data_IF_815644087093
#
_entry.id   IF_815644087093
#
_cell.length_a   1.000
_cell.length_b   1.000
_cell.length_c   1.000
_cell.angle_alpha   90.00
_cell.angle_beta   90.00
_cell.angle_gamma   90.00
#
_symmetry.space_group_name_H-M   'P 1'
#
loop_
_entity.id
_entity.type
_entity.pdbx_description
1 polymer ?
#
# COMPACT_ATOMS: atom_id res chain seq x y z
N UNK A 1 -45.31 -23.83 -43.33
CA UNK A 1 -44.44 -22.69 -42.94
C UNK A 1 -44.60 -21.41 -42.09
N UNK A 2 -45.99 -21.57 -41.26
CA UNK A 2 -45.64 -20.57 -40.12
C UNK A 2 -45.14 -20.97 -38.65
N UNK A 3 -45.26 -22.36 -38.28
CA UNK A 3 -44.52 -22.44 -37.10
C UNK A 3 -43.02 -22.65 -36.72
N UNK A 4 -42.27 -22.86 -37.99
CA UNK A 4 -41.14 -22.42 -37.77
C UNK A 4 -40.52 -21.17 -37.68
N UNK A 5 -41.01 -20.44 -38.25
CA UNK A 5 -40.83 -18.75 -37.95
C UNK A 5 -40.82 -18.30 -36.29
N UNK A 6 -42.23 -18.91 -35.97
CA UNK A 6 -42.35 -18.45 -34.57
C UNK A 6 -41.36 -18.99 -33.87
N UNK A 7 -41.01 -20.25 -34.02
CA UNK A 7 -39.82 -20.45 -33.16
C UNK A 7 -38.29 -20.08 -33.19
N UNK A 8 -38.26 -19.46 -34.42
CA UNK A 8 -36.79 -18.92 -35.09
C UNK A 8 -36.70 -17.12 -34.19
N UNK A 9 -37.84 -16.60 -34.21
CA UNK A 9 -38.10 -15.78 -33.36
C UNK A 9 -38.25 -15.49 -32.22
N UNK A 10 -38.85 -16.22 -31.58
CA UNK A 10 -38.44 -16.62 -29.79
C UNK A 10 -37.46 -17.12 -29.64
N UNK A 11 -36.38 -18.14 -30.30
CA UNK A 11 -35.18 -18.31 -29.88
C UNK A 11 -34.32 -16.99 -30.23
N UNK A 12 -34.13 -16.08 -31.30
CA UNK A 12 -33.69 -14.88 -31.40
C UNK A 12 -34.51 -14.01 -30.57
N UNK A 13 -35.19 -13.86 -29.60
CA UNK A 13 -35.78 -13.02 -28.66
C UNK A 13 -35.15 -13.15 -27.20
N UNK A 14 -35.07 -14.61 -27.39
CA UNK A 14 -34.61 -14.94 -25.91
C UNK A 14 -33.10 -15.45 -26.01
N UNK A 15 -32.48 -14.98 -27.12
CA UNK A 15 -30.97 -14.96 -27.17
C UNK A 15 -30.41 -13.25 -27.13
N UNK A 16 -31.75 -12.15 -27.57
CA UNK A 16 -31.49 -10.91 -27.41
C UNK A 16 -32.01 -10.37 -26.27
N UNK A 17 -33.02 -10.93 -25.15
CA UNK A 17 -33.31 -10.55 -24.14
C UNK A 17 -31.91 -10.76 -22.94
N UNK A 18 -31.28 -12.32 -23.49
CA UNK A 18 -30.17 -12.53 -22.87
C UNK A 18 -28.43 -12.01 -23.11
N UNK A 19 -28.40 -11.24 -24.23
CA UNK A 19 -27.32 -10.53 -24.33
C UNK A 19 -27.93 -9.02 -23.58
N UNK A 20 -28.53 -8.48 -23.89
CA UNK A 20 -29.35 -7.06 -23.22
C UNK A 20 -29.07 -7.34 -21.58
N UNK A 21 -29.64 -8.01 -20.89
CA UNK A 21 -29.72 -8.45 -19.20
C UNK A 21 -27.70 -8.16 -19.17
N UNK A 22 -26.82 -9.28 -19.86
CA UNK A 22 -26.01 -9.26 -20.02
C UNK A 22 -24.67 -7.92 -20.04
N UNK A 23 -25.07 -7.03 -20.66
CA UNK A 23 -25.03 -5.71 -21.19
C UNK A 23 -25.25 -4.59 -19.93
N UNK A 24 -26.34 -4.84 -19.63
CA UNK A 24 -26.67 -4.01 -18.61
C UNK A 24 -25.99 -4.25 -17.15
N UNK A 25 -25.82 -5.30 -17.28
CA UNK A 25 -24.87 -6.15 -15.68
C UNK A 25 -23.25 -5.42 -16.20
N UNK A 26 -23.21 -5.43 -16.87
CA UNK A 26 -21.56 -4.94 -17.02
C UNK A 26 -21.55 -3.13 -17.14
N UNK A 27 -22.59 -2.73 -16.81
CA UNK A 27 -22.36 -1.32 -17.34
C UNK A 27 -21.87 -0.72 -15.38
N UNK A 28 -22.80 -1.77 -14.53
CA UNK A 28 -22.30 -1.62 -13.20
C UNK A 28 -20.71 -2.03 -12.83
N UNK A 29 -20.41 -2.69 -13.72
CA UNK A 29 -18.63 -2.79 -13.15
C UNK A 29 -17.75 -1.71 -13.98
N UNK A 30 -16.47 -0.95 -12.93
CA UNK A 30 -15.99 -0.71 -13.57
C UNK A 30 -15.18 -1.21 -15.30
N UNK A 31 -14.07 -0.45 -16.05
CA UNK A 31 -13.87 -0.34 -17.02
C UNK A 31 -12.77 -1.99 -16.99
N UNK A 32 -12.09 -1.56 -15.98
CA UNK A 32 -10.91 -2.51 -15.06
C UNK A 32 -11.76 -3.66 -14.98
N UNK A 33 -12.32 -4.06 -14.39
CA UNK A 33 -12.89 -4.68 -13.51
C UNK A 33 -13.92 -6.21 -15.09
N UNK A 34 -14.46 -4.82 -15.84
CA UNK A 34 -15.05 -5.91 -16.87
C UNK A 34 -13.62 -6.55 -17.65
N UNK A 35 -12.58 -5.69 -17.81
CA UNK A 35 -11.61 -6.26 -18.61
C UNK A 35 -11.05 -7.56 -17.81
N UNK A 36 -10.63 -7.17 -16.34
CA UNK A 36 -10.35 -8.69 -15.59
C UNK A 36 -11.35 -10.06 -15.82
N UNK A 37 -12.84 -9.31 -15.77
CA UNK A 37 -13.50 -10.75 -15.55
C UNK A 37 -13.20 -11.71 -16.90
N UNK A 38 -13.62 -10.55 -18.57
CA UNK A 38 -13.00 -10.86 -19.74
C UNK A 38 -12.30 -11.90 -19.96
N UNK A 39 -10.91 -11.53 -19.12
CA UNK A 39 -9.68 -12.21 -19.03
C UNK A 39 -9.55 -13.32 -18.79
N UNK A 40 -10.49 -13.42 -17.13
CA UNK A 40 -10.87 -14.76 -16.41
C UNK A 40 -11.70 -15.91 -17.19
N UNK A 41 -13.03 -14.86 -18.00
CA UNK A 41 -13.65 -16.02 -19.12
C UNK A 41 -12.89 -16.60 -20.71
N UNK A 42 -12.05 -15.82 -20.62
CA UNK A 42 -11.04 -16.26 -22.00
C UNK A 42 -9.97 -17.03 -21.78
N UNK A 43 -9.37 -16.54 -20.88
CA UNK A 43 -8.40 -17.97 -20.45
C UNK A 43 -8.62 -19.15 -20.40
N UNK A 44 -9.81 -19.70 -19.43
CA UNK A 44 -9.68 -20.88 -19.35
C UNK A 44 -11.52 -22.10 -19.56
N UNK A 45 -12.35 -21.07 -20.27
CA UNK A 45 -13.79 -22.06 -20.40
C UNK A 45 -13.88 -21.89 -19.10
N UNK A 46 -13.68 -20.72 -17.75
CA UNK A 46 -13.57 -21.14 -16.12
C UNK A 46 -14.59 -20.67 -15.52
N UNK A 47 -15.30 -19.60 -15.82
CA UNK A 47 -16.83 -19.61 -15.30
C UNK A 47 -17.48 -21.07 -14.85
N UNK A 48 -17.37 -22.25 -15.14
CA UNK A 48 -17.59 -23.10 -14.90
C UNK A 48 -16.55 -24.17 -14.13
N UNK A 49 -15.32 -23.64 -14.11
CA UNK A 49 -14.23 -24.09 -13.45
C UNK A 49 -13.52 -23.68 -12.10
N UNK A 50 -14.17 -22.49 -12.07
CA UNK A 50 -13.96 -21.25 -10.78
C UNK A 50 -15.02 -22.11 -10.29
N UNK A 51 -16.27 -22.26 -10.68
CA UNK A 51 -17.37 -22.54 -9.85
C UNK A 51 -17.25 -24.29 -8.94
N UNK A 52 -16.42 -25.03 -9.91
CA UNK A 52 -15.60 -26.23 -9.45
C UNK A 52 -14.89 -26.26 -8.27
N UNK A 53 -13.94 -25.02 -8.65
CA UNK A 53 -12.70 -24.80 -7.38
C UNK A 53 -13.18 -23.43 -5.93
N UNK A 54 -14.11 -24.06 -5.46
CA UNK A 54 -14.89 -23.46 -4.45
C UNK A 54 -13.85 -21.80 -4.16
N UNK A 55 -13.80 -20.91 -5.29
CA UNK A 55 -13.26 -19.27 -5.35
C UNK A 55 -14.45 -18.38 -5.52
N UNK A 56 -14.78 -18.32 -4.13
CA UNK A 56 -15.90 -17.03 -4.23
C UNK A 56 -15.39 -15.64 -4.46
N UNK A 57 -15.87 -15.03 -5.64
CA UNK A 57 -15.50 -13.67 -5.91
C UNK A 57 -15.58 -12.42 -4.90
N UNK A 58 -14.59 -12.08 -4.49
CA UNK A 58 -14.88 -10.71 -3.78
C UNK A 58 -14.89 -9.79 -4.76
N UNK A 59 -15.95 -8.24 -3.68
CA UNK A 59 -15.95 -7.49 -4.92
C UNK A 59 -15.90 -6.33 -3.83
N UNK A 60 -15.96 -4.53 -4.08
CA UNK A 60 -16.24 -3.71 -3.30
C UNK A 60 -17.07 -3.21 -4.22
N UNK A 61 -18.82 -2.90 -3.69
CA UNK A 61 -19.72 -2.67 -4.16
C UNK A 61 -20.22 -1.39 -3.71
N UNK A 62 -20.93 -0.87 -4.23
CA UNK A 62 -21.40 0.75 -4.03
C UNK A 62 -23.12 0.33 -4.20
N UNK A 63 -24.04 -0.25 -3.13
CA UNK A 63 -25.44 0.20 -3.32
C UNK A 63 -26.26 1.41 -2.83
N UNK A 64 -27.58 1.57 -2.99
CA UNK A 64 -28.38 2.03 -1.98
C UNK A 64 -28.39 1.93 -0.99
N UNK A 65 -28.46 3.50 -0.37
CA UNK A 65 -28.46 4.04 1.21
C UNK A 65 -29.08 2.92 1.87
N UNK A 66 -30.38 2.48 1.47
CA UNK A 66 -31.43 1.55 2.10
C UNK A 66 -31.28 0.27 2.01
N UNK A 67 -30.38 -0.24 1.26
CA UNK A 67 -30.12 -1.82 1.23
C UNK A 67 -30.03 -2.43 2.42
N UNK A 68 -30.17 -3.08 2.31
CA UNK A 68 -30.56 -4.20 4.01
C UNK A 68 -29.93 -5.31 3.41
N UNK A 69 -29.58 -5.75 4.48
CA UNK A 69 -29.13 -7.74 4.72
C UNK A 69 -29.57 -8.44 4.19
N UNK A 70 -30.89 -8.58 3.86
CA UNK A 70 -31.64 -9.52 3.10
C UNK A 70 -31.55 -8.83 1.74
N UNK A 71 -31.18 -7.99 1.36
CA UNK A 71 -31.20 -7.96 -0.30
C UNK A 71 -30.37 -8.04 -0.80
N UNK A 72 -28.66 -8.30 -0.19
CA UNK A 72 -27.92 -8.84 -0.22
C UNK A 72 -27.90 -10.15 -0.29
N UNK A 73 -28.23 -10.73 0.39
CA UNK A 73 -28.34 -12.59 1.11
C UNK A 73 -29.12 -13.22 0.00
N UNK A 74 -30.57 -12.05 -0.03
CA UNK A 74 -31.51 -13.09 -1.40
C UNK A 74 -30.80 -12.67 -2.70
N UNK A 75 -29.85 -12.28 -3.14
CA UNK A 75 -28.80 -12.25 -4.41
C UNK A 75 -27.56 -12.60 -4.19
N UNK A 76 -27.83 -13.47 -3.36
CA UNK A 76 -26.44 -14.87 -3.56
C UNK A 76 -25.41 -14.44 -2.71
N UNK A 77 -25.24 -13.09 -2.08
CA UNK A 77 -24.29 -12.61 -1.02
C UNK A 77 -23.79 -13.88 -0.02
N UNK A 78 -22.86 -14.00 0.29
CA UNK A 78 -22.14 -15.33 1.07
C UNK A 78 -21.76 -14.57 2.09
N UNK A 79 -20.80 -13.55 2.12
CA UNK A 79 -20.73 -12.78 3.15
C UNK A 79 -20.53 -11.43 2.73
N UNK A 80 -20.51 -10.17 3.79
CA UNK A 80 -20.13 -8.80 3.32
C UNK A 80 -19.72 -8.42 4.76
N UNK A 81 -19.02 -6.54 4.54
CA UNK A 81 -18.83 -6.03 5.53
C UNK A 81 -19.01 -4.53 4.97
N UNK A 82 -20.11 -4.13 5.45
CA UNK A 82 -20.43 -2.89 5.60
C UNK A 82 -18.96 -1.65 5.83
N UNK A 83 -19.01 -0.82 5.15
CA UNK A 83 -18.47 0.38 5.07
C UNK A 83 -19.17 1.30 5.01
N UNK A 84 -20.25 1.53 5.37
CA UNK A 84 -21.07 2.80 5.47
C UNK A 84 -21.38 3.69 4.11
N UNK A 85 -22.05 4.41 4.18
CA UNK A 85 -22.81 5.05 3.04
C UNK A 85 -22.81 4.22 1.78
N UNK A 86 -23.89 3.44 1.95
CA UNK A 86 -24.10 2.08 1.33
C UNK A 86 -23.04 1.86 0.17
N UNK A 87 -21.16 1.33 1.08
CA UNK A 87 -20.65 0.95 0.29
C UNK A 87 -20.50 -0.73 1.09
N UNK A 88 -20.12 -1.90 0.35
CA UNK A 88 -19.76 -2.69 0.93
C UNK A 88 -18.55 -3.89 0.43
N UNK A 89 -17.93 -4.55 0.77
CA UNK A 89 -16.80 -5.56 0.45
C UNK A 89 -17.98 -6.91 0.53
N UNK A 90 -18.39 -7.41 -0.47
CA UNK A 90 -18.93 -8.65 -0.48
C UNK A 90 -18.01 -9.66 -1.06
N UNK A 91 -18.72 -11.39 -0.35
CA UNK A 91 -18.08 -12.44 -1.09
C UNK A 91 -19.21 -13.09 -1.75
N UNK A 92 -19.22 -13.43 -3.02
CA UNK A 92 -20.44 -14.09 -3.80
C UNK A 92 -19.76 -15.00 -4.69
N UNK A 93 -20.46 -16.34 -4.76
CA UNK A 93 -20.31 -17.01 -5.84
C UNK A 93 -20.38 -16.86 -7.44
N UNK A 94 -19.52 -17.13 -8.23
CA UNK A 94 -19.29 -16.69 -9.88
C UNK A 94 -20.40 -16.63 -9.96
N UNK A 95 -21.37 -17.35 -9.76
CA UNK A 95 -22.89 -18.25 -10.68
C UNK A 95 -23.55 -16.98 -10.43
N UNK A 96 -23.81 -15.99 -9.19
CA UNK A 96 -24.27 -15.37 -8.51
C UNK A 96 -24.23 -13.90 -9.37
N UNK A 97 -22.99 -14.03 -9.38
CA UNK A 97 -22.35 -12.66 -10.04
C UNK A 97 -23.38 -11.62 -11.05
N UNK A 98 -24.08 -12.58 -12.02
CA UNK A 98 -24.69 -11.48 -13.09
C UNK A 98 -26.57 -11.18 -12.15
N UNK A 99 -26.63 -12.01 -11.41
CA UNK A 99 -28.22 -11.87 -10.91
C UNK A 99 -28.02 -10.81 -9.38
N UNK A 100 -26.85 -10.73 -9.51
CA UNK A 100 -26.49 -9.49 -7.80
C UNK A 100 -26.44 -8.38 -8.83
N UNK A 101 -25.69 -8.14 -9.86
CA UNK A 101 -25.34 -6.84 -10.48
C UNK A 101 -26.52 -6.57 -11.36
N UNK A 102 -27.89 -7.66 -11.53
CA UNK A 102 -28.92 -7.23 -12.13
C UNK A 102 -30.08 -6.26 -11.14
N UNK A 103 -29.42 -6.50 -9.91
CA UNK A 103 -30.53 -5.92 -8.88
C UNK A 103 -30.27 -4.47 -9.09
N UNK A 104 -31.21 -3.80 -8.78
CA UNK A 104 -32.12 -1.93 -8.05
C UNK A 104 -30.83 -1.28 -7.74
N UNK A 105 -30.61 -2.14 -6.59
CA UNK A 105 -30.28 -1.61 -5.82
C UNK A 105 -28.81 -1.08 -5.66
N UNK A 106 -28.15 -2.28 -6.94
CA UNK A 106 -26.68 -2.43 -7.08
C UNK A 106 -26.52 -1.14 -7.66
N UNK A 107 -25.56 -0.23 -7.31
CA UNK A 107 -25.12 1.05 -8.29
C UNK A 107 -23.71 1.17 -8.96
N UNK A 108 -22.98 0.49 -8.27
CA UNK A 108 -20.91 0.25 -8.95
C UNK A 108 -20.74 -1.00 -8.35
N UNK A 109 -19.98 -1.75 -9.01
CA UNK A 109 -19.63 -3.28 -8.55
C UNK A 109 -17.88 -2.79 -9.12
N UNK A 110 -16.82 -3.23 -8.03
CA UNK A 110 -15.45 -3.59 -8.69
C UNK A 110 -14.85 -4.73 -8.24
N UNK A 111 -13.85 -5.10 -8.73
CA UNK A 111 -13.12 -6.41 -8.87
C UNK A 111 -11.73 -6.30 -7.71
N UNK A 112 -11.15 -6.80 -6.93
CA UNK A 112 -10.15 -6.39 -6.25
C UNK A 112 -8.98 -6.39 -7.00
N UNK A 113 -7.79 -5.14 -7.03
CA UNK A 113 -6.88 -4.87 -7.48
C UNK A 113 -6.05 -5.51 -6.57
N UNK A 114 -4.18 -6.05 -6.84
CA UNK A 114 -3.50 -6.19 -6.19
C UNK A 114 -2.77 -5.00 -5.36
N UNK A 115 -2.76 -4.75 -4.26
CA UNK A 115 -2.35 -4.10 -4.58
C UNK A 115 -0.64 -3.87 -4.22
N UNK A 116 0.61 -3.85 -4.89
CA UNK A 116 1.84 -3.59 -4.68
C UNK A 116 2.59 -2.74 -4.13
N UNK A 117 3.87 -3.17 -3.24
CA UNK A 117 4.70 -1.95 -2.51
C UNK A 117 5.20 -1.38 -3.96
N UNK A 118 5.16 -0.12 -3.68
CA UNK A 118 5.96 0.94 -4.68
C UNK A 118 6.86 1.74 -4.58
N UNK A 119 7.66 1.39 -3.57
CA UNK A 119 8.81 2.48 -3.04
C UNK A 119 9.51 2.66 -4.50
N UNK A 120 9.98 1.50 -5.33
CA UNK A 120 10.73 1.63 -6.59
C UNK A 120 10.25 2.52 -7.57
N UNK A 121 8.75 2.08 -7.76
CA UNK A 121 8.25 2.55 -9.05
C UNK A 121 8.16 3.86 -8.41
N UNK A 122 7.70 4.43 -7.46
CA UNK A 122 7.24 5.86 -6.89
C UNK A 122 8.68 6.62 -6.86
N UNK A 123 10.10 6.46 -6.75
CA UNK A 123 10.81 7.06 -7.15
C UNK A 123 11.06 7.28 -8.30
N UNK A 124 10.92 6.95 -9.29
CA UNK A 124 10.66 7.04 -10.64
C UNK A 124 9.90 7.99 -11.16
N UNK A 125 8.55 7.89 -10.85
CA UNK A 125 7.21 8.49 -11.01
C UNK A 125 7.90 9.87 -10.51
N UNK A 126 8.25 10.04 -9.45
CA UNK A 126 8.23 11.59 -8.69
C UNK A 126 9.36 12.27 -9.13
N UNK A 127 10.46 11.20 -9.96
CA UNK A 127 11.91 12.03 -10.65
C UNK A 127 13.03 11.83 -9.51
N UNK A 128 12.34 11.20 -8.97
CA UNK A 128 13.54 11.25 -7.32
C UNK A 128 15.02 10.28 -8.26
N UNK A 129 14.59 9.81 -9.02
CA UNK A 129 15.79 9.04 -10.03
C UNK A 129 16.87 9.93 -10.48
N UNK A 130 16.01 11.02 -11.35
CA UNK A 130 17.06 12.25 -11.64
C UNK A 130 17.56 12.59 -11.11
N UNK A 131 17.23 13.43 -9.89
CA UNK A 131 17.85 13.98 -8.94
C UNK A 131 19.05 13.30 -8.29
N UNK A 132 18.79 11.86 -7.52
CA UNK A 132 19.93 11.28 -7.55
C UNK A 132 21.05 10.90 -8.40
N UNK A 133 20.57 10.88 -9.70
CA UNK A 133 21.81 11.04 -10.70
C UNK A 133 22.43 12.39 -10.78
N UNK A 134 21.90 13.00 -10.84
CA UNK A 134 22.25 14.24 -11.08
C UNK A 134 21.84 14.58 -12.59
N UNK A 135 21.01 14.13 -13.12
CA UNK A 135 20.24 14.48 -14.39
C UNK A 135 19.96 15.55 -14.75
N UNK A 136 20.71 16.41 -15.04
CA UNK A 136 19.94 18.10 -15.85
C UNK A 136 20.49 18.34 -14.62
N UNK A 137 21.22 18.58 -13.71
CA UNK A 137 21.87 19.10 -12.46
C UNK A 137 23.23 19.41 -12.60
N UNK A 138 24.01 20.00 -11.26
CA UNK A 138 25.29 20.55 -11.17
C UNK A 138 25.93 19.32 -10.75
N UNK A 139 25.46 17.94 -10.08
CA UNK A 139 25.50 16.60 -9.74
C UNK A 139 24.23 15.93 -8.67
N UNK A 140 25.17 14.99 -8.64
CA UNK A 140 23.86 13.69 -7.61
C UNK A 140 23.55 14.31 -6.51
N UNK A 141 22.51 14.18 -6.20
CA UNK A 141 22.02 15.09 -5.07
C UNK A 141 20.99 13.61 -4.11
N UNK A 142 22.17 12.85 -2.92
CA UNK A 142 21.82 11.62 -2.72
C UNK A 142 21.18 11.50 -1.17
N UNK A 143 21.46 13.07 -0.41
CA UNK A 143 21.23 13.75 1.06
C UNK A 143 22.56 13.93 1.95
N UNK A 144 24.15 13.41 0.78
CA UNK A 144 25.17 13.04 1.34
C UNK A 144 25.27 14.63 1.89
N UNK A 145 25.98 14.82 3.32
CA UNK A 145 26.39 15.98 4.03
C UNK A 145 25.02 16.72 4.23
N UNK A 146 23.77 16.06 4.45
CA UNK A 146 23.06 16.62 5.23
C UNK A 146 22.51 15.78 6.51
N UNK A 147 21.70 16.28 7.28
CA UNK A 147 21.04 15.52 8.75
C UNK A 147 19.81 15.43 7.89
N UNK A 148 19.49 14.16 8.37
CA UNK A 148 17.83 14.07 8.06
C UNK A 148 17.39 12.92 9.11
N UNK A 149 16.62 13.98 10.10
CA UNK A 149 16.17 13.67 11.00
C UNK A 149 14.61 12.80 11.64
N UNK A 150 14.28 12.28 12.20
CA UNK A 150 13.02 11.77 12.26
C UNK A 150 12.70 11.46 13.84
N UNK A 151 11.11 12.04 13.55
CA UNK A 151 10.50 12.26 14.95
C UNK A 151 9.58 11.49 15.00
N UNK A 152 9.73 10.26 15.47
CA UNK A 152 8.47 8.81 15.28
C UNK A 152 8.24 8.14 16.46
N UNK A 153 7.95 6.96 16.33
CA UNK A 153 7.87 5.74 17.10
C UNK A 153 8.57 4.43 16.50
N UNK A 154 8.96 3.77 17.07
CA UNK A 154 8.79 1.91 16.48
C UNK A 154 10.19 1.96 15.65
N UNK A 155 11.22 2.58 15.75
CA UNK A 155 12.57 2.52 15.00
C UNK A 155 12.88 0.94 15.59
N UNK A 156 13.46 0.18 14.54
CA UNK A 156 14.26 -1.39 14.75
C UNK A 156 15.76 -0.28 14.12
N UNK A 157 16.19 0.23 14.74
CA UNK A 157 17.76 0.73 14.51
C UNK A 157 18.90 -0.28 14.28
N UNK A 158 18.54 -2.08 14.04
CA UNK A 158 19.59 -2.49 13.74
C UNK A 158 18.90 -2.90 12.18
N UNK A 159 18.05 -2.58 11.60
CA UNK A 159 17.29 -2.77 10.49
C UNK A 159 18.36 -2.05 9.41
N UNK A 160 18.63 -3.68 8.63
CA UNK A 160 19.85 -3.29 6.49
C UNK A 160 19.78 -1.81 6.70
N UNK A 161 18.47 -0.83 6.20
CA UNK A 161 18.14 -0.08 5.55
C UNK A 161 18.70 1.10 6.10
N UNK A 162 19.28 1.25 7.41
CA UNK A 162 19.84 2.18 8.41
C UNK A 162 21.37 1.74 7.82
N UNK A 163 22.14 1.37 7.18
CA UNK A 163 23.17 1.12 7.11
C UNK A 163 23.77 1.70 5.60
N UNK A 164 25.20 1.81 5.51
CA UNK A 164 25.66 2.34 4.38
C UNK A 164 25.40 1.45 3.08
N UNK A 165 25.67 1.80 1.79
CA UNK A 165 25.44 0.90 0.64
C UNK A 165 26.44 -0.99 0.77
N UNK A 166 27.44 -0.76 1.47
CA UNK A 166 28.22 -2.23 1.54
C UNK A 166 27.85 -2.53 2.78
N UNK A 167 26.79 -2.25 3.66
CA UNK A 167 26.07 -2.86 4.92
C UNK A 167 27.60 -2.80 6.22
N UNK A 168 28.49 -1.76 5.69
CA UNK A 168 29.33 -1.91 6.90
C UNK A 168 29.39 -1.22 7.74
N UNK A 169 29.14 0.12 7.27
CA UNK A 169 28.60 1.22 8.28
C UNK A 169 27.43 1.52 8.89
N UNK A 170 26.64 1.82 10.22
CA UNK A 170 25.88 2.41 10.47
C UNK A 170 25.89 3.61 10.05
N UNK A 171 24.67 4.61 9.68
CA UNK A 171 24.35 6.21 9.75
C UNK A 171 23.56 6.75 10.19
N UNK A 172 22.88 5.41 11.22
CA UNK A 172 22.65 6.50 12.28
C UNK A 172 23.55 7.07 13.34
N UNK A 173 23.71 8.70 13.11
CA UNK A 173 24.43 9.21 14.21
C UNK A 173 24.39 9.60 15.50
N UNK A 174 22.93 9.72 15.92
CA UNK A 174 22.00 10.02 17.16
C UNK A 174 21.18 8.87 17.00
N UNK A 175 20.91 8.36 18.04
CA UNK A 175 19.12 8.08 18.29
C UNK A 175 18.98 8.44 19.93
N UNK A 176 17.78 9.17 20.38
CA UNK A 176 16.94 9.42 21.81
C UNK A 176 16.21 8.33 21.78
N UNK A 177 16.26 7.88 22.42
CA UNK A 177 15.01 6.94 22.95
C UNK A 177 14.09 8.13 24.16
N UNK A 178 13.20 8.51 24.16
CA UNK A 178 12.43 9.22 24.57
C UNK A 178 11.30 8.60 25.87
N UNK A 179 11.03 7.15 25.79
CA UNK A 179 10.59 6.58 26.44
C UNK A 179 11.06 6.64 27.52
N UNK A 180 12.78 5.80 27.42
CA UNK A 180 13.45 5.32 28.35
C UNK A 180 14.56 6.52 28.64
N UNK A 181 14.37 7.48 27.54
CA UNK A 181 14.90 9.14 28.49
C UNK A 181 16.62 8.08 28.26
N UNK A 182 17.06 7.66 27.00
CA UNK A 182 18.56 7.46 26.25
C UNK A 182 18.77 8.36 25.33
N UNK A 183 19.88 9.05 25.65
CA UNK A 183 20.29 9.52 24.54
C UNK A 183 22.11 8.87 23.83
N UNK A 184 21.61 7.83 23.19
CA UNK A 184 22.91 7.67 22.52
C UNK A 184 23.43 8.26 21.10
N UNK A 185 24.55 8.07 21.44
CA UNK A 185 25.56 8.71 20.34
C UNK A 185 26.79 7.31 19.67
N UNK A 186 26.91 6.57 20.25
CA UNK A 186 27.91 5.46 20.14
C UNK A 186 27.09 4.45 19.22
N UNK A 187 28.31 3.84 17.79
CA UNK A 187 27.12 2.74 17.30
C UNK A 187 26.82 1.50 17.90
N UNK A 188 27.83 1.05 19.02
CA UNK A 188 27.55 -0.41 19.53
C UNK A 188 26.26 0.23 20.76
N UNK A 189 26.39 0.89 20.94
CA UNK A 189 25.21 1.28 22.22
C UNK A 189 23.43 1.09 21.62
N UNK A 190 23.86 2.26 20.15
CA UNK A 190 22.72 2.56 19.39
C UNK A 190 21.96 1.19 18.69
N UNK A 191 23.31 0.04 18.17
CA UNK A 191 22.67 -1.50 18.53
C UNK A 191 22.38 -2.11 19.05
N UNK A 192 22.85 -1.84 20.44
CA UNK A 192 22.64 -2.56 21.58
C UNK A 192 21.01 -1.87 22.34
N UNK A 193 20.50 -1.14 21.84
CA UNK A 193 19.22 -0.49 22.27
C UNK A 193 18.37 -1.45 21.54
N UNK A 194 18.60 -1.34 20.06
CA UNK A 194 17.76 -2.46 19.26
C UNK A 194 16.07 -1.33 18.79
N UNK A 195 15.50 -1.17 19.64
CA UNK A 195 14.21 -0.70 19.15
C UNK A 195 14.04 -0.07 20.71
N UNK A 196 13.36 1.81 20.18
CA UNK A 196 12.19 2.38 21.36
C UNK A 196 10.77 1.78 21.70
N UNK A 197 10.45 0.67 20.85
CA UNK A 197 9.12 0.37 20.72
C UNK A 197 8.58 -1.53 20.04
N UNK A 198 8.97 -2.13 21.08
CA UNK A 198 8.80 -3.60 20.52
C UNK A 198 7.10 -3.33 19.66
N UNK A 199 6.25 -2.82 19.95
CA UNK A 199 4.61 -2.91 19.37
C UNK A 199 4.58 -2.26 18.03
N UNK A 200 5.48 -1.11 17.53
CA UNK A 200 5.65 -0.58 16.53
C UNK A 200 6.55 -0.69 15.82
N UNK A 201 6.48 -0.40 14.10
CA UNK A 201 7.35 -0.10 13.42
C UNK A 201 7.58 0.66 12.46
N UNK A 202 6.86 1.97 12.82
CA UNK A 202 6.04 2.84 11.94
C UNK A 202 7.54 4.02 11.39
N UNK A 203 7.85 3.97 12.57
CA UNK A 203 9.28 5.02 12.25
C UNK A 203 10.40 4.25 11.58
N UNK A 204 10.98 2.86 11.69
CA UNK A 204 11.54 1.98 10.63
C UNK A 204 11.29 2.10 8.95
N UNK A 205 9.86 2.28 8.92
CA UNK A 205 9.21 2.19 8.10
C UNK A 205 9.59 3.70 7.08
N UNK A 206 8.99 4.72 7.99
CA UNK A 206 9.41 6.07 7.34
C UNK A 206 10.43 6.55 7.47
N UNK A 207 11.18 6.25 8.32
CA UNK A 207 13.46 6.48 7.93
C UNK A 207 13.70 5.70 6.58
N UNK A 208 12.71 4.58 6.63
CA UNK A 208 13.76 3.44 5.61
C UNK A 208 13.36 4.27 3.98
N UNK A 209 12.08 4.72 3.67
CA UNK A 209 11.78 4.71 2.59
C UNK A 209 12.40 6.34 2.69
N UNK A 210 12.52 7.28 3.34
CA UNK A 210 13.56 8.88 3.22
C UNK A 210 14.81 8.70 3.20
N UNK A 211 15.25 7.53 3.61
CA UNK A 211 17.27 7.64 4.54
C UNK A 211 17.03 6.58 4.41
N UNK A 212 16.75 5.51 3.53
CA UNK A 212 17.30 4.14 3.42
C UNK A 212 18.92 3.95 2.29
N UNK A 213 19.62 3.32 2.83
CA UNK A 213 21.13 3.46 2.10
C UNK A 213 21.40 1.95 1.65
N UNK A 214 20.87 1.09 1.71
CA UNK A 214 21.24 -0.56 1.94
C UNK A 214 20.89 -0.67 0.26
N UNK A 215 21.98 -1.15 -0.54
CA UNK A 215 21.53 -1.37 -1.86
C UNK A 215 22.09 -2.97 -2.24
N UNK A 216 22.60 -3.89 -1.10
CA UNK A 216 22.62 -4.96 -1.47
C UNK A 216 21.56 -6.19 -1.46
N UNK A 217 22.11 -7.67 -1.51
CA UNK A 217 20.87 -8.58 -1.45
C UNK A 217 19.63 -8.72 -0.50
N UNK A 218 18.77 -8.13 -0.76
CA UNK A 218 17.47 -8.58 -0.04
C UNK A 218 16.71 -9.93 -0.41
N UNK A 219 16.18 -10.71 0.52
CA UNK A 219 15.24 -11.45 0.39
C UNK A 219 13.56 -11.15 0.75
N UNK A 220 13.00 -11.18 -0.71
CA UNK A 220 11.81 -10.59 -0.75
C UNK A 220 10.55 -12.24 -0.70
N UNK A 221 10.68 -13.12 -0.48
CA UNK A 221 10.53 -14.20 0.52
C UNK A 221 11.01 -15.01 0.79
N UNK A 222 10.70 -16.26 1.33
CA UNK A 222 11.01 -18.10 2.15
C UNK A 222 12.37 -18.26 0.40
N UNK A 223 11.67 -18.45 -0.16
CA UNK A 223 12.57 -19.31 -1.59
C UNK A 223 13.42 -17.98 -2.94
N UNK A 224 12.77 -16.50 -2.43
CA UNK A 224 13.28 -15.60 -3.53
C UNK A 224 13.93 -14.48 -3.00
N UNK A 225 15.25 -14.00 -3.36
CA UNK A 225 16.14 -13.46 -2.88
C UNK A 225 16.45 -11.88 -4.34
N UNK A 226 16.43 -11.00 -4.10
CA UNK A 226 17.11 -10.23 -5.05
C UNK A 226 18.54 -9.46 -4.89
N UNK A 227 19.50 -9.33 -5.90
CA UNK A 227 20.67 -9.27 -5.68
C UNK A 227 20.69 -8.29 -5.25
N UNK A 228 20.25 -6.85 -5.61
CA UNK A 228 19.84 -5.64 -5.60
C UNK A 228 18.73 -5.41 -4.93
N UNK A 229 19.10 -4.22 -3.75
CA UNK A 229 17.22 -3.42 -3.03
C UNK A 229 17.48 -2.68 -4.06
N UNK A 230 15.46 -2.80 -4.47
CA UNK A 230 15.47 -1.65 -4.80
C UNK A 230 14.84 -0.46 -4.51
N UNK A 231 14.51 -1.02 -3.12
CA UNK A 231 13.80 -0.22 -1.93
C UNK A 231 14.40 0.38 -1.63
N UNK A 232 15.55 1.10 -1.82
CA UNK A 232 16.40 2.55 -1.13
C UNK A 232 15.79 3.81 -1.03
N UNK A 233 15.87 4.33 -0.02
CA UNK A 233 14.95 5.47 0.22
C UNK A 233 15.63 6.84 -0.79
N UNK A 234 14.97 7.80 -0.53
CA UNK A 234 15.28 9.32 -1.06
C UNK A 234 16.54 9.98 -1.01
N UNK A 235 17.25 10.13 -0.29
CA UNK A 235 18.42 10.33 1.16
C UNK A 235 19.23 9.43 1.72
N UNK A 236 19.59 8.80 0.29
CA UNK A 236 20.09 7.37 0.67
C UNK A 236 21.75 7.06 1.64
N UNK A 237 22.16 8.60 1.17
CA UNK A 237 23.41 9.11 1.81
C UNK A 237 23.58 10.12 3.26
N UNK A 238 22.51 10.36 3.36
CA UNK A 238 22.45 11.54 4.76
C UNK A 238 22.97 10.79 6.10
N UNK A 239 22.88 11.41 7.32
CA UNK A 239 23.60 11.06 8.40
C UNK A 239 22.08 11.18 8.99
N UNK A 240 21.58 9.82 9.77
CA UNK A 240 20.43 9.56 9.88
C UNK A 240 20.44 9.80 11.71
N UNK A 241 19.29 10.91 11.78
CA UNK A 241 18.83 11.32 13.62
C UNK A 241 17.82 10.73 13.78
N UNK A 242 17.42 9.68 14.82
CA UNK A 242 16.03 9.10 15.12
C UNK A 242 15.95 9.44 17.04
N UNK A 243 14.57 9.91 16.90
CA UNK A 243 13.89 10.51 18.06
C UNK A 243 13.12 9.31 18.13
N UNK A 244 12.94 8.37 19.12
CA UNK A 244 11.80 7.49 19.55
C UNK A 244 10.75 8.16 20.49
N UNK A 245 9.68 8.55 20.34
CA UNK A 245 9.35 9.68 20.75
C UNK A 245 7.63 8.86 21.34
N UNK A 246 7.71 9.82 22.62
CA UNK A 246 6.41 9.56 23.52
C UNK A 246 4.80 9.70 22.59
N UNK A 247 4.86 10.49 21.74
CA UNK A 247 4.08 10.82 20.43
C UNK A 247 3.15 12.21 21.55
N UNK A 248 3.94 12.90 22.23
CA UNK A 248 3.29 13.66 23.03
C UNK A 248 3.40 14.83 21.98
N UNK A 249 2.95 16.51 22.05
CA UNK A 249 3.47 17.91 21.39
C UNK A 249 4.98 18.11 21.75
N UNK A 250 4.75 18.00 23.19
CA UNK A 250 6.07 18.74 24.02
C UNK A 250 7.20 17.77 23.59
N UNK A 251 6.90 16.44 23.39
CA UNK A 251 8.37 15.77 23.26
C UNK A 251 8.55 15.47 21.97
N UNK A 252 7.97 15.97 21.05
CA UNK A 252 7.81 16.28 19.68
C UNK A 252 8.67 17.68 19.20
N UNK A 253 8.39 18.34 19.88
CA UNK A 253 8.75 19.56 19.76
C UNK A 253 10.43 19.42 20.66
N UNK A 254 10.59 18.74 21.46
CA UNK A 254 12.14 18.46 21.59
C UNK A 254 12.82 17.46 20.91
N UNK A 255 12.59 16.75 20.57
CA UNK A 255 13.06 15.90 19.42
C UNK A 255 13.15 16.69 18.54
N UNK A 256 12.60 17.14 17.66
CA UNK A 256 12.69 18.89 16.67
C UNK A 256 14.40 19.44 16.61
N UNK A 257 13.75 20.02 18.10
CA UNK A 257 15.05 21.02 18.49
C UNK A 257 16.13 20.04 18.86
N UNK A 258 16.60 18.97 19.19
CA UNK A 258 17.54 17.86 19.19
C UNK A 258 17.98 17.66 17.78
N UNK A 259 17.47 17.38 16.98
CA UNK A 259 18.23 17.44 15.64
C UNK A 259 18.85 18.26 15.35
N UNK A 260 17.38 19.79 15.28
CA UNK A 260 19.01 20.92 14.71
C UNK A 260 20.13 20.82 15.27
N UNK A 261 19.74 21.12 16.73
CA UNK A 261 21.08 21.57 17.45
C UNK A 261 22.18 20.45 17.32
N UNK A 262 22.15 19.59 16.94
CA UNK A 262 22.85 18.65 16.70
C UNK A 262 23.45 18.43 15.09
N UNK A 263 22.18 19.08 14.09
CA UNK A 263 23.10 19.77 13.16
C UNK A 263 23.53 20.82 12.55
N UNK A 264 23.52 21.89 14.02
CA UNK A 264 24.22 22.86 14.31
C UNK A 264 26.12 23.12 14.70
N UNK A 265 25.85 21.62 15.59
CA UNK A 265 26.81 21.22 16.28
C UNK A 265 28.22 20.89 15.33
N UNK A 266 27.49 20.31 14.39
CA UNK A 266 28.30 19.89 12.83
C UNK A 266 28.17 20.42 12.27
N UNK A 267 27.79 21.41 11.91
CA UNK A 267 27.72 22.55 10.66
C UNK A 267 27.22 21.78 9.37
N UNK A 268 25.55 20.80 9.26
CA UNK A 268 25.36 20.35 8.42
C UNK A 268 23.91 21.10 8.41
N UNK A 269 23.73 21.37 7.25
CA UNK A 269 21.92 21.46 7.14
C UNK A 269 21.08 20.53 7.62
N UNK A 270 20.21 20.39 8.52
CA UNK A 270 18.86 19.51 8.41
C UNK A 270 17.59 19.57 7.88
N UNK A 271 16.77 18.49 7.67
CA UNK A 271 15.46 18.19 7.43
C UNK A 271 14.93 17.55 8.60
N UNK A 272 13.89 17.43 9.08
CA UNK A 272 13.23 16.69 9.94
C UNK A 272 11.83 16.25 9.18
N UNK A 273 11.61 14.85 9.71
CA UNK A 273 10.53 14.30 9.01
C UNK A 273 9.51 13.95 10.24
N UNK A 274 8.19 14.24 10.19
CA UNK A 274 7.62 14.23 11.07
C UNK A 274 5.98 13.68 10.53
N UNK A 275 5.73 12.51 10.59
CA UNK A 275 4.48 11.66 10.02
C UNK A 275 3.52 11.00 11.03
N UNK A 276 2.88 12.44 11.82
CA UNK A 276 2.08 12.52 12.81
C UNK A 276 1.19 13.15 12.79
N UNK A 277 0.00 12.23 12.88
CA UNK A 277 -1.48 13.38 12.87
C UNK A 277 -1.82 13.47 14.44
N UNK A 278 -2.48 14.39 14.82
CA UNK A 278 -3.13 14.93 15.77
C UNK A 278 -4.43 14.83 15.48
N UNK A 279 -6.01 13.56 15.96
CA UNK A 279 -7.02 13.88 15.63
C UNK A 279 -7.68 14.84 16.80
N UNK A 280 -7.95 16.02 16.88
CA UNK A 280 -8.53 16.31 17.81
C UNK A 280 -10.11 16.49 17.50
N UNK A 281 -10.71 15.33 17.83
CA UNK A 281 -12.25 15.30 17.93
C UNK A 281 -12.99 15.91 18.22
#
# INVERSE_FOLDING_TARGET
MNRIYIYVMLFCGILFLNSMTCFAANEKLSASSRQTLDQLIRTDNRLEKLSRQDKDLRLLVQCDEHTTKNDLLECGVLSYVSLGNGFYTICIAPSELSRFLDSDFVKRAELPRKASLSLDEARTETNVVLVQNGESLSSPYTGKNVVLGFVDSGFDVTHPAFRSSDNETLRIARFWNQIDNKLLSDKENILAEGTDNEEQTHGTHVAGIAGGGYFGTIATSESTTLDKNPYYGVAYDADLVMVGSTLEDTDILNGIKYVFNYADSIDKPAVVNISLNTSYG
#
